data_IF_560798467077
#
_entry.id   IF_560798467077
#
_cell.length_a   1.000
_cell.length_b   1.000
_cell.length_c   1.000
_cell.angle_alpha   90.00
_cell.angle_beta   90.00
_cell.angle_gamma   90.00
#
_symmetry.space_group_name_H-M   'P 1'
#
loop_
_entity.id
_entity.type
_entity.pdbx_description
1 polymer ?
#
# COMPACT_ATOMS: atom_id res chain seq x y z
N UNK A 1 -28.00 -21.01 -14.25
CA UNK A 1 -27.94 -22.35 -14.73
C UNK A 1 -27.07 -23.18 -13.40
N UNK A 2 -26.08 -22.99 -12.70
CA UNK A 2 -25.79 -23.04 -11.55
C UNK A 2 -26.39 -22.58 -10.25
N UNK A 3 -27.07 -21.39 -10.17
CA UNK A 3 -28.42 -20.85 -8.90
C UNK A 3 -29.51 -22.22 -8.90
N UNK A 4 -30.15 -22.40 -10.07
CA UNK A 4 -31.31 -23.31 -10.32
C UNK A 4 -31.10 -24.77 -9.78
N UNK A 5 -29.34 -25.11 -10.11
CA UNK A 5 -29.67 -26.37 -9.66
C UNK A 5 -29.00 -26.45 -8.47
N UNK A 6 -28.32 -25.78 -7.85
CA UNK A 6 -27.84 -26.06 -6.10
C UNK A 6 -28.49 -25.09 -5.32
N UNK A 7 -29.26 -23.76 -5.83
CA UNK A 7 -29.39 -23.07 -4.97
C UNK A 7 -30.31 -23.70 -3.97
N UNK A 8 -30.92 -23.93 -4.09
CA UNK A 8 -31.94 -24.91 -2.91
C UNK A 8 -31.39 -25.69 -1.56
N UNK A 9 -30.23 -26.17 -2.49
CA UNK A 9 -29.51 -27.70 -1.70
C UNK A 9 -29.10 -27.07 -0.02
N UNK A 10 -28.43 -25.81 -0.06
CA UNK A 10 -28.48 -25.10 1.52
C UNK A 10 -29.29 -25.21 2.24
N UNK A 11 -30.84 -24.77 1.65
CA UNK A 11 -31.88 -24.69 2.45
C UNK A 11 -32.21 -26.13 2.48
N UNK A 12 -32.32 -27.29 1.91
CA UNK A 12 -33.04 -28.16 2.36
C UNK A 12 -32.16 -28.85 3.33
N UNK A 13 -30.93 -29.05 3.22
CA UNK A 13 -29.42 -29.24 4.32
C UNK A 13 -29.77 -28.65 5.36
N UNK A 14 -30.34 -27.07 5.86
CA UNK A 14 -31.00 -26.45 7.04
C UNK A 14 -31.70 -27.01 7.55
N UNK A 15 -32.61 -27.30 7.13
CA UNK A 15 -34.36 -27.79 7.41
C UNK A 15 -34.14 -29.18 7.90
N UNK A 16 -33.08 -29.95 7.06
CA UNK A 16 -32.85 -31.26 8.01
C UNK A 16 -32.11 -31.00 8.83
N UNK A 17 -31.03 -30.30 9.54
CA UNK A 17 -31.03 -29.67 10.69
C UNK A 17 -31.26 -29.20 11.89
N UNK A 18 -32.43 -28.97 11.46
CA UNK A 18 -33.46 -28.50 12.61
C UNK A 18 -33.57 -26.94 12.62
N UNK A 19 -33.02 -26.17 11.63
CA UNK A 19 -32.45 -24.48 11.37
C UNK A 19 -34.32 -23.97 11.29
N UNK A 20 -34.57 -23.01 12.68
CA UNK A 20 -35.50 -22.44 12.63
C UNK A 20 -35.28 -21.46 11.61
N UNK A 21 -35.76 -21.06 10.71
CA UNK A 21 -35.70 -19.34 9.57
C UNK A 21 -37.39 -19.50 9.14
N UNK A 22 -37.46 -18.69 8.64
CA UNK A 22 -38.33 -17.81 7.99
C UNK A 22 -38.24 -18.57 6.22
N UNK A 23 -38.20 -20.02 6.10
CA UNK A 23 -38.12 -20.21 4.51
C UNK A 23 -39.02 -19.51 3.32
N UNK A 24 -40.19 -19.18 3.31
CA UNK A 24 -41.32 -18.37 2.81
C UNK A 24 -40.62 -17.32 1.84
N UNK A 25 -39.62 -16.50 3.17
CA UNK A 25 -39.35 -15.17 2.64
C UNK A 25 -37.54 -15.11 2.38
N UNK A 26 -37.09 -17.01 1.62
CA UNK A 26 -35.67 -16.56 1.27
C UNK A 26 -35.53 -16.06 -0.05
N UNK A 27 -34.32 -14.84 0.09
CA UNK A 27 -33.95 -14.55 -0.78
C UNK A 27 -32.54 -15.23 -1.20
N UNK A 28 -32.10 -14.54 -2.50
CA UNK A 28 -30.77 -14.82 -3.01
C UNK A 28 -30.33 -13.43 -3.69
N UNK A 29 -29.12 -13.18 -3.03
CA UNK A 29 -28.11 -11.62 -3.02
C UNK A 29 -28.09 -11.20 -4.33
N UNK A 30 -28.69 -11.53 -5.29
CA UNK A 30 -28.41 -10.91 -6.79
C UNK A 30 -30.46 -11.21 -6.95
N UNK A 31 -31.17 -11.49 -6.20
CA UNK A 31 -32.35 -10.82 -6.88
C UNK A 31 -32.63 -9.41 -7.32
N UNK A 32 -33.49 -9.47 -7.80
CA UNK A 32 -34.01 -8.03 -8.71
C UNK A 32 -33.90 -7.08 -7.37
N UNK A 33 -34.92 -7.09 -6.11
CA UNK A 33 -35.10 -6.12 -5.62
C UNK A 33 -33.66 -6.01 -4.56
N UNK A 34 -32.99 -7.28 -3.78
CA UNK A 34 -31.90 -6.56 -3.57
C UNK A 34 -30.86 -6.33 -4.14
N UNK A 35 -30.67 -6.66 -5.58
CA UNK A 35 -29.48 -5.80 -6.69
C UNK A 35 -30.34 -3.84 -6.61
N UNK A 36 -31.32 -3.97 -6.70
CA UNK A 36 -32.00 -2.75 -6.62
C UNK A 36 -31.71 -1.82 -5.22
N UNK A 37 -31.65 -2.99 -4.00
CA UNK A 37 -30.95 -2.00 -2.93
C UNK A 37 -29.40 -1.91 -2.88
N UNK A 38 -29.00 -2.44 -3.20
CA UNK A 38 -27.45 -2.64 -3.20
C UNK A 38 -27.29 -1.29 -3.85
N UNK A 39 -27.99 -1.00 -5.44
CA UNK A 39 -27.48 -0.04 -6.05
C UNK A 39 -28.04 1.68 -5.58
N UNK A 40 -29.07 1.54 -4.94
CA UNK A 40 -29.41 2.81 -4.13
C UNK A 40 -28.57 3.00 -3.00
N UNK A 41 -28.14 1.92 -2.20
CA UNK A 41 -27.16 2.52 -1.19
C UNK A 41 -25.98 2.92 -1.60
N UNK A 42 -25.83 2.39 -2.81
CA UNK A 42 -24.48 2.72 -3.16
C UNK A 42 -23.93 4.10 -3.89
N UNK A 43 -25.38 4.65 -4.74
CA UNK A 43 -25.51 5.82 -4.89
C UNK A 43 -25.51 6.51 -3.69
N UNK A 44 -26.09 6.50 -2.92
CA UNK A 44 -26.24 7.54 -1.81
C UNK A 44 -24.77 7.63 -0.66
N UNK A 45 -24.57 6.53 -0.94
CA UNK A 45 -22.80 6.59 -0.37
C UNK A 45 -22.02 7.79 -1.17
N UNK A 46 -22.03 7.13 -2.24
CA UNK A 46 -21.13 7.74 -3.54
C UNK A 46 -21.36 9.60 -3.41
N UNK A 47 -22.57 9.47 -2.93
CA UNK A 47 -23.42 11.08 -2.97
C UNK A 47 -22.72 11.31 -1.80
N UNK A 48 -22.86 10.83 -0.77
CA UNK A 48 -21.98 11.96 0.31
C UNK A 48 -20.61 11.65 0.36
N UNK A 49 -19.75 11.27 -0.44
CA UNK A 49 -18.18 11.20 -0.89
C UNK A 49 -18.13 10.26 0.01
N UNK A 50 -18.58 9.09 0.59
CA UNK A 50 -17.96 7.85 1.14
C UNK A 50 -17.30 7.12 0.26
N UNK A 51 -17.71 6.88 -1.03
CA UNK A 51 -16.86 6.35 -2.06
C UNK A 51 -16.73 7.32 -3.17
N UNK A 52 -15.11 6.58 -3.42
CA UNK A 52 -14.45 7.76 -4.72
C UNK A 52 -13.45 5.95 -5.25
N UNK A 53 -13.12 6.93 -6.25
CA UNK A 53 -12.34 5.67 -6.92
C UNK A 53 -10.86 6.66 -6.64
N UNK A 54 -9.90 5.39 -6.20
CA UNK A 54 -8.66 6.33 -6.05
C UNK A 54 -7.56 5.27 -5.94
N UNK A 55 -6.45 5.11 -6.19
CA UNK A 55 -5.45 4.34 -6.10
C UNK A 55 -4.94 3.79 -5.12
N UNK A 56 -4.89 2.50 -4.55
CA UNK A 56 -4.30 2.05 -3.17
C UNK A 56 -3.55 0.62 -3.27
N UNK A 57 -2.73 0.89 -2.24
CA UNK A 57 -1.55 -0.38 -1.96
C UNK A 57 -2.21 -1.94 -2.09
N UNK A 58 -2.60 -2.90 -2.86
CA UNK A 58 -3.36 -4.08 -2.85
C UNK A 58 -2.17 -5.15 -2.87
N UNK A 59 -2.20 -6.72 -2.22
CA UNK A 59 -1.56 -7.57 -2.52
C UNK A 59 -1.96 -8.00 -4.34
N UNK A 60 -0.86 -8.41 -4.87
CA UNK A 60 -1.63 -8.80 -6.10
C UNK A 60 -0.70 -10.30 -6.60
N UNK A 61 -1.22 -10.67 -7.52
CA UNK A 61 -0.28 -11.56 -7.94
C UNK A 61 -0.37 -11.59 -9.39
N UNK A 62 0.77 -11.67 -9.60
CA UNK A 62 1.73 -11.77 -11.05
C UNK A 62 1.37 -12.44 -11.93
N UNK A 63 0.88 -13.90 -11.29
CA UNK A 63 0.70 -15.25 -12.36
C UNK A 63 -0.75 -14.92 -12.15
N UNK A 64 -1.77 -15.01 -11.72
CA UNK A 64 -3.02 -15.08 -11.87
C UNK A 64 -3.63 -13.85 -12.00
N UNK A 65 -3.21 -12.27 -12.41
CA UNK A 65 -3.24 -10.98 -12.71
C UNK A 65 -4.91 -10.53 -12.03
N UNK A 66 -4.70 -10.82 -10.93
CA UNK A 66 -5.59 -10.15 -9.74
C UNK A 66 -5.48 -9.90 -8.27
N UNK A 67 -5.97 -9.09 -8.13
CA UNK A 67 -5.80 -8.82 -6.39
C UNK A 67 -5.67 -9.92 -5.66
N UNK A 68 -5.36 -10.13 -4.43
CA UNK A 68 -5.44 -11.02 -3.46
C UNK A 68 -6.04 -10.63 -2.30
N UNK A 69 -6.95 -11.13 -1.29
CA UNK A 69 -6.94 -10.72 0.38
C UNK A 69 -6.12 -11.22 0.99
N UNK A 70 -6.24 -10.30 2.44
CA UNK A 70 -4.97 -10.34 3.17
C UNK A 70 -5.00 -12.06 3.79
N UNK A 71 -6.17 -12.50 4.06
CA UNK A 71 -6.01 -13.98 4.13
C UNK A 71 -5.57 -15.10 3.17
N UNK A 72 -5.30 -14.49 1.61
CA UNK A 72 -4.65 -15.42 0.51
C UNK A 72 -3.22 -15.25 0.82
N UNK A 73 -2.82 -13.56 1.18
CA UNK A 73 -1.02 -13.54 1.13
C UNK A 73 -1.04 -14.80 2.52
N UNK A 74 -0.14 -15.58 2.63
CA UNK A 74 0.61 -16.03 3.77
C UNK A 74 2.10 -15.26 4.12
N UNK A 75 2.24 -14.84 5.07
CA UNK A 75 3.70 -14.23 4.82
C UNK A 75 4.79 -15.39 5.53
N UNK A 76 5.87 -15.03 4.72
CA UNK A 76 7.15 -16.64 5.15
C UNK A 76 8.58 -15.75 5.00
N UNK A 77 9.05 -16.34 6.08
CA UNK A 77 10.49 -15.62 6.29
C UNK A 77 11.59 -16.12 4.98
N UNK A 78 12.08 -15.25 4.61
CA UNK A 78 13.00 -15.56 3.46
C UNK A 78 14.64 -15.31 3.74
N UNK A 79 15.27 -15.84 3.58
CA UNK A 79 16.71 -14.87 3.65
C UNK A 79 16.76 -13.95 2.64
N UNK A 80 17.31 -12.98 2.78
CA UNK A 80 17.57 -11.22 2.02
C UNK A 80 18.59 -11.26 2.07
N UNK A 81 18.91 -10.01 1.29
CA UNK A 81 20.10 -8.99 1.69
C UNK A 81 19.72 -7.78 1.84
N UNK A 82 20.77 -7.08 2.40
CA UNK A 82 20.04 -5.75 2.83
C UNK A 82 21.58 -5.05 1.94
N UNK A 83 20.34 -4.10 1.00
CA UNK A 83 21.73 -3.14 0.09
C UNK A 83 22.04 -1.98 0.86
N UNK A 84 23.06 -1.08 0.58
CA UNK A 84 23.40 -0.06 0.89
C UNK A 84 23.75 1.07 -0.04
N UNK A 85 22.79 2.34 -0.46
CA UNK A 85 22.93 3.20 -1.40
C UNK A 85 23.21 3.83 -1.41
N UNK A 86 24.19 4.80 -1.80
CA UNK A 86 24.45 6.28 -1.62
C UNK A 86 23.41 7.66 -2.22
N UNK A 87 22.99 8.06 -0.98
CA UNK A 87 22.07 9.27 -1.84
C UNK A 87 23.05 10.53 -2.00
N UNK A 88 23.67 11.15 -3.03
CA UNK A 88 24.10 12.49 -2.77
C UNK A 88 23.36 13.56 -2.23
N UNK A 89 23.61 14.32 -1.48
CA UNK A 89 23.21 15.59 -0.95
C UNK A 89 23.48 16.52 -2.25
N UNK A 90 22.49 17.35 -2.72
CA UNK A 90 22.41 18.47 -3.72
C UNK A 90 23.06 19.59 -2.85
N UNK A 91 24.39 19.48 -3.62
CA UNK A 91 25.50 20.85 -3.43
C UNK A 91 25.26 22.03 -4.56
N UNK A 92 24.89 23.14 -4.61
CA UNK A 92 25.01 24.26 -5.52
C UNK A 92 26.22 24.23 -5.81
N UNK A 93 27.31 24.03 -5.03
CA UNK A 93 28.54 24.45 -5.49
C UNK A 93 29.03 23.44 -6.43
N UNK A 94 28.45 22.13 -6.25
CA UNK A 94 29.01 20.44 -6.95
C UNK A 94 29.97 20.11 -6.27
N UNK A 95 30.46 20.17 -5.10
CA UNK A 95 30.96 19.27 -4.18
C UNK A 95 30.00 17.84 -3.63
N UNK A 96 30.58 16.71 -4.50
CA UNK A 96 29.13 15.89 -4.11
C UNK A 96 29.79 14.58 -2.86
N UNK A 97 30.58 15.58 -2.36
CA UNK A 97 31.19 14.61 -1.04
C UNK A 97 30.34 13.93 0.24
N UNK A 98 29.15 14.80 0.30
CA UNK A 98 27.92 14.52 1.38
C UNK A 98 27.11 13.91 0.53
N UNK A 99 26.67 12.59 1.15
CA UNK A 99 25.92 11.20 1.13
C UNK A 99 24.84 10.81 2.48
N UNK A 100 23.55 10.46 1.67
CA UNK A 100 23.07 9.72 3.00
C UNK A 100 23.04 8.43 2.30
N UNK A 101 23.37 7.10 3.01
CA UNK A 101 23.43 5.85 2.78
C UNK A 101 21.83 5.09 3.21
N UNK A 102 21.39 4.91 2.63
CA UNK A 102 20.27 4.43 2.58
C UNK A 102 19.83 2.64 2.38
N UNK A 103 19.91 1.58 3.89
CA UNK A 103 19.73 0.36 3.47
C UNK A 103 17.81 0.13 3.11
N UNK A 104 18.33 -0.72 1.78
CA UNK A 104 16.97 -1.81 1.40
C UNK A 104 17.05 -3.00 1.48
N UNK A 105 16.21 -4.18 1.28
CA UNK A 105 16.20 -5.05 1.22
C UNK A 105 15.36 -5.51 -0.76
N UNK A 106 14.92 -4.13 -1.09
CA UNK A 106 14.22 -4.37 -2.37
C UNK A 106 14.96 -2.66 -3.34
N UNK A 107 16.16 -3.02 -3.76
CA UNK A 107 16.77 -2.07 -4.57
C UNK A 107 15.69 -1.92 -5.56
N UNK A 108 15.20 -2.86 -6.32
CA UNK A 108 14.39 -2.51 -7.65
C UNK A 108 13.55 -1.24 -7.57
N UNK A 109 12.69 -1.03 -6.91
CA UNK A 109 11.96 0.08 -6.04
C UNK A 109 12.53 1.39 -6.11
N UNK A 110 13.92 1.24 -5.77
CA UNK A 110 14.83 2.45 -6.12
C UNK A 110 14.33 3.78 -7.32
N UNK A 111 13.93 3.52 -8.14
CA UNK A 111 13.54 4.10 -9.45
C UNK A 111 12.34 5.10 -9.47
N UNK A 112 11.47 4.47 -8.31
CA UNK A 112 10.42 4.92 -7.96
C UNK A 112 10.51 6.41 -6.57
N UNK A 113 11.95 5.77 -6.19
CA UNK A 113 11.56 7.07 -5.13
C UNK A 113 11.55 8.30 -5.23
N UNK A 114 10.72 9.41 -3.63
CA UNK A 114 10.18 10.33 -4.26
C UNK A 114 10.67 10.96 -2.74
N UNK A 115 11.31 10.72 -1.84
CA UNK A 115 11.13 11.18 -0.97
C UNK A 115 12.35 10.02 0.28
N UNK A 116 12.90 10.96 1.23
CA UNK A 116 14.08 9.68 2.06
C UNK A 116 13.29 10.44 3.56
N UNK A 117 12.89 9.78 4.06
CA UNK A 117 12.47 10.00 5.41
C UNK A 117 13.55 9.61 6.93
N UNK A 118 13.34 10.57 8.07
CA UNK A 118 14.55 10.04 8.77
C UNK A 118 13.58 10.49 10.35
N UNK A 119 14.26 9.67 10.92
CA UNK A 119 13.49 10.44 12.64
C UNK A 119 13.79 11.85 13.23
N UNK A 120 13.06 12.70 13.28
CA UNK A 120 13.31 13.91 13.33
C UNK A 120 14.25 13.29 15.11
N UNK A 121 14.20 12.65 15.89
CA UNK A 121 14.89 12.23 17.03
C UNK A 121 16.42 11.63 16.57
N UNK A 122 16.96 11.07 15.59
CA UNK A 122 18.13 10.90 14.92
C UNK A 122 18.91 12.05 15.13
N UNK A 123 20.10 11.80 15.74
CA UNK A 123 21.06 12.95 15.40
C UNK A 123 22.10 12.65 14.52
N UNK A 124 22.10 12.00 13.84
CA UNK A 124 23.17 11.74 12.76
C UNK A 124 22.51 12.06 11.60
N UNK A 125 20.85 13.15 11.28
CA UNK A 125 20.16 13.58 9.97
C UNK A 125 19.66 14.94 10.67
N UNK A 126 20.47 15.42 11.60
CA UNK A 126 19.87 16.96 11.98
C UNK A 126 20.12 17.96 11.02
N UNK A 127 22.09 17.60 10.36
CA UNK A 127 22.34 18.99 9.65
C UNK A 127 21.59 18.53 8.29
N UNK A 128 20.65 18.06 8.13
CA UNK A 128 19.79 17.25 6.66
C UNK A 128 19.02 18.39 6.39
N UNK A 129 18.47 18.96 7.90
CA UNK A 129 17.24 20.03 7.33
C UNK A 129 17.56 21.23 6.32
N UNK A 130 16.57 21.03 5.46
CA UNK A 130 16.38 21.91 4.09
C UNK A 130 17.50 21.22 3.02
N UNK A 131 17.94 20.46 3.15
CA UNK A 131 18.84 20.00 2.13
C UNK A 131 17.69 18.89 0.94
N UNK A 132 18.32 18.92 0.25
CA UNK A 132 17.78 17.80 -1.35
C UNK A 132 18.81 16.64 -1.85
N UNK A 133 18.39 15.62 -1.64
CA UNK A 133 18.88 14.68 -2.15
C UNK A 133 18.94 14.05 -3.47
N UNK A 134 19.67 13.84 -4.18
CA UNK A 134 19.74 13.02 -5.43
C UNK A 134 19.58 11.58 -5.59
N UNK A 135 18.33 11.17 -6.46
CA UNK A 135 18.05 9.60 -6.61
C UNK A 135 19.76 9.50 -7.44
N UNK A 136 20.31 8.21 -6.89
CA UNK A 136 21.05 7.91 -8.30
C UNK A 136 20.56 7.30 -9.50
N UNK A 137 21.56 7.29 -10.24
CA UNK A 137 21.11 7.00 -11.89
C UNK A 137 20.22 7.88 -12.64
N UNK A 138 19.21 8.29 -11.55
CA UNK A 138 18.06 9.02 -12.64
C UNK A 138 17.96 10.50 -12.35
N UNK A 139 18.84 11.14 -10.95
CA UNK A 139 19.23 12.72 -11.06
C UNK A 139 17.81 13.10 -10.45
N UNK A 140 16.77 12.32 -10.38
CA UNK A 140 15.82 13.17 -9.59
C UNK A 140 16.16 13.69 -8.32
N UNK A 141 15.69 14.99 -7.77
CA UNK A 141 15.65 15.46 -6.15
C UNK A 141 14.55 15.01 -5.68
N UNK A 142 15.07 14.40 -4.40
CA UNK A 142 14.11 14.25 -3.68
C UNK A 142 14.19 15.09 -2.48
N UNK A 143 12.77 15.14 -1.44
CA UNK A 143 12.74 15.64 -0.18
C UNK A 143 13.79 15.03 0.71
N UNK A 144 13.83 15.52 2.19
CA UNK A 144 13.62 14.52 2.95
C UNK A 144 12.65 14.99 4.22
N UNK A 145 12.05 13.99 4.44
CA UNK A 145 10.75 14.32 5.57
C UNK A 145 11.19 13.97 6.41
N UNK A 146 10.66 14.14 7.99
CA UNK A 146 11.23 14.13 9.32
C UNK A 146 9.49 13.38 10.37
N UNK A 147 9.79 11.79 10.14
CA UNK A 147 8.50 11.17 10.89
C UNK A 147 9.15 10.07 11.71
N UNK A 148 8.26 10.21 12.92
CA UNK A 148 8.23 9.18 13.52
C UNK A 148 8.19 8.16 13.61
N UNK A 149 7.23 7.34 12.49
CA UNK A 149 7.88 5.84 12.00
C UNK A 149 9.00 5.53 11.65
N UNK A 150 9.52 6.40 11.10
CA UNK A 150 11.11 5.73 10.94
C UNK A 150 11.94 5.09 12.11
N UNK A 151 12.22 3.70 12.23
CA UNK A 151 13.11 2.90 13.15
C UNK A 151 14.69 3.83 13.26
N UNK A 152 15.17 4.07 13.96
CA UNK A 152 16.58 4.46 13.94
C UNK A 152 17.52 3.37 14.29
N UNK A 153 16.82 2.71 14.47
CA UNK A 153 17.71 1.32 14.96
C UNK A 153 17.81 0.40 13.74
N UNK A 154 16.60 0.44 12.50
CA UNK A 154 17.05 -0.72 11.30
C UNK A 154 17.60 0.21 10.32
N UNK A 155 18.94 -0.92 9.82
CA UNK A 155 19.37 -0.22 8.78
C UNK A 155 20.16 0.77 9.30
N UNK A 156 20.29 1.98 8.27
CA UNK A 156 21.15 3.23 8.67
C UNK A 156 19.85 4.08 9.29
N UNK A 157 18.75 3.72 9.58
CA UNK A 157 17.67 4.84 10.02
C UNK A 157 17.24 5.83 9.28
N UNK A 158 17.74 6.04 7.90
CA UNK A 158 17.33 6.36 6.55
C UNK A 158 16.53 5.73 5.85
N UNK A 159 14.80 6.06 5.65
CA UNK A 159 14.40 5.06 4.92
C UNK A 159 13.98 5.60 3.51
N UNK A 160 13.62 5.15 2.37
CA UNK A 160 13.60 5.53 1.68
C UNK A 160 11.95 5.60 0.95
N UNK A 161 11.46 6.42 0.05
CA UNK A 161 9.97 6.24 0.71
C UNK A 161 9.44 6.12 -1.10
N UNK A 162 8.98 5.20 -1.69
CA UNK A 162 8.52 4.67 -2.82
C UNK A 162 6.65 4.28 -2.55
N UNK A 163 5.99 5.30 -2.60
CA UNK A 163 4.75 4.83 -2.51
C UNK A 163 3.93 4.27 -3.56
N UNK A 164 4.25 4.03 -4.19
CA UNK A 164 3.55 2.98 -5.37
C UNK A 164 3.50 1.64 -4.87
N UNK A 165 4.63 1.59 -3.69
CA UNK A 165 5.26 -0.15 -3.56
C UNK A 165 5.41 -0.74 -2.23
N UNK A 166 5.34 0.16 -1.44
CA UNK A 166 5.01 -0.61 -0.34
C UNK A 166 3.98 0.58 0.73
N UNK A 167 2.97 -0.23 1.28
CA UNK A 167 1.88 0.36 2.17
C UNK A 167 2.68 1.19 3.29
N UNK A 168 3.64 1.19 4.04
CA UNK A 168 4.07 2.17 5.28
C UNK A 168 4.35 3.79 4.18
N UNK A 169 5.37 3.67 3.33
CA UNK A 169 5.91 4.40 2.13
C UNK A 169 4.59 5.12 1.43
N UNK A 170 3.45 4.52 1.16
CA UNK A 170 1.89 5.09 0.54
C UNK A 170 1.59 5.97 1.68
N UNK A 171 1.33 5.75 2.99
CA UNK A 171 1.05 6.05 3.83
C UNK A 171 1.44 7.61 3.95
N UNK A 172 2.96 7.62 4.41
CA UNK A 172 3.63 8.39 4.08
C UNK A 172 3.83 9.08 3.01
N UNK A 173 3.31 9.02 1.92
CA UNK A 173 3.39 9.53 0.32
C UNK A 173 1.68 10.56 0.48
N UNK A 174 0.83 10.04 1.04
CA UNK A 174 -0.52 10.63 1.46
C UNK A 174 -0.19 11.41 2.76
N UNK A 175 0.54 11.61 3.34
CA UNK A 175 0.86 12.58 4.71
C UNK A 175 1.82 13.76 4.03
N UNK A 176 2.18 13.63 3.55
CA UNK A 176 3.32 14.21 2.87
C UNK A 176 3.19 14.80 1.38
N UNK A 177 1.87 14.42 1.00
CA UNK A 177 1.75 15.06 -0.26
C UNK A 177 2.51 14.48 -1.50
N UNK A 178 3.76 13.68 -1.47
CA UNK A 178 4.18 12.69 -2.46
C UNK A 178 3.55 11.94 -3.88
N UNK A 179 4.58 12.04 -4.79
CA UNK A 179 3.90 11.64 -5.98
C UNK A 179 3.99 10.13 -5.73
N UNK A 180 3.14 8.89 -6.39
CA UNK A 180 3.11 8.00 -6.87
C UNK A 180 3.95 7.39 -7.99
N UNK A 181 4.89 6.85 -8.26
CA UNK A 181 5.71 6.49 -9.67
C UNK A 181 5.44 5.03 -9.25
N UNK A 182 5.60 4.45 -9.91
CA UNK A 182 4.78 3.44 -10.78
C UNK A 182 6.21 2.75 -10.93
N UNK A 183 7.03 1.53 -10.98
CA UNK A 183 8.44 1.25 -11.61
C UNK A 183 8.01 -0.14 -12.12
#
# INVERSE_FOLDING_TARGET
KWRDEYGSTIIKQLKKLGCSCDWERTRFTMDEGLSEAVLDVFVRLHGKGLIYKGNYIINWCPRCLTALSDEESQHKDVDGMLYYIKYPVKDPAGNREEHVVIATTRPETMLGDVAIAVNPKDKRYKDLKGKTLVLPILGRELKIVYDGLVDMKFGTGALKITPAHDPIDFELGLKYGLEQINV
#
